data_IF_080730478349
#
_entry.id   IF_080730478349
#
_cell.length_a   1.000
_cell.length_b   1.000
_cell.length_c   1.000
_cell.angle_alpha   90.00
_cell.angle_beta   90.00
_cell.angle_gamma   90.00
#
_symmetry.space_group_name_H-M   'P 1'
#
loop_
_entity.id
_entity.type
_entity.pdbx_description
1 polymer ?
#
# COMPACT_ATOMS: atom_id res chain seq x y z
N UNK A 1 -5.33 -22.23 65.35
CA UNK A 1 -6.52 -21.71 64.24
C UNK A 1 -5.99 -20.03 63.59
N UNK A 2 -5.37 -19.07 64.10
CA UNK A 2 -5.14 -18.40 63.56
C UNK A 2 -3.67 -18.07 62.41
N UNK A 3 -2.86 -18.68 63.21
CA UNK A 3 -1.55 -19.26 61.97
C UNK A 3 -2.22 -19.63 60.71
N UNK A 4 -3.18 -21.27 60.77
CA UNK A 4 -4.04 -21.31 59.78
C UNK A 4 -4.51 -20.64 58.98
N UNK A 5 -5.11 -19.23 59.00
CA UNK A 5 -5.85 -18.40 58.26
C UNK A 5 -5.15 -17.33 57.66
N UNK A 6 -4.33 -17.15 58.72
CA UNK A 6 -3.17 -16.11 58.10
C UNK A 6 -2.08 -16.64 56.67
N UNK A 7 -1.53 -17.70 56.81
CA UNK A 7 -0.91 -18.17 56.02
C UNK A 7 -1.69 -18.79 54.38
N UNK A 8 -3.36 -19.07 54.87
CA UNK A 8 -4.48 -19.00 53.41
C UNK A 8 -4.72 -17.81 53.07
N UNK A 9 -4.68 -16.74 53.68
CA UNK A 9 -4.76 -15.63 53.18
C UNK A 9 -3.32 -15.35 52.45
N UNK A 10 -2.76 -15.47 53.18
CA UNK A 10 -1.17 -15.02 52.35
C UNK A 10 -1.05 -15.45 50.79
N UNK A 11 -1.70 -16.95 50.73
CA UNK A 11 -1.80 -17.56 49.98
C UNK A 11 -2.44 -17.02 48.26
N UNK A 12 -3.78 -17.37 49.38
CA UNK A 12 -4.92 -16.49 48.13
C UNK A 12 -4.34 -15.21 47.41
N UNK A 13 -3.88 -13.99 48.32
CA UNK A 13 -2.82 -13.06 48.10
C UNK A 13 -2.05 -13.33 47.01
N UNK A 14 -0.84 -13.69 46.85
CA UNK A 14 -0.11 -14.22 46.41
C UNK A 14 -0.64 -14.84 44.75
N UNK A 15 -1.83 -15.67 45.18
CA UNK A 15 -1.92 -16.40 43.81
C UNK A 15 -3.08 -15.68 43.05
N UNK A 16 -3.53 -14.02 43.89
CA UNK A 16 -4.56 -13.20 42.92
C UNK A 16 -3.52 -12.44 42.38
N UNK A 17 -2.03 -11.78 42.95
CA UNK A 17 -1.14 -11.20 42.49
C UNK A 17 -0.62 -11.66 41.29
N UNK A 18 -0.33 -13.42 41.31
CA UNK A 18 0.04 -14.10 39.94
C UNK A 18 -0.65 -13.93 39.19
N UNK A 19 -2.08 -14.31 39.14
CA UNK A 19 -3.11 -14.27 38.34
C UNK A 19 -3.20 -13.01 37.64
N UNK A 20 -2.96 -11.91 38.26
CA UNK A 20 -2.78 -9.92 37.46
C UNK A 20 -1.49 -9.86 37.51
N UNK A 21 -0.56 -10.66 37.35
CA UNK A 21 0.65 -10.28 36.87
C UNK A 21 1.18 -11.14 35.85
N UNK A 22 0.06 -11.66 34.85
CA UNK A 22 0.17 -11.83 33.63
C UNK A 22 0.61 -10.68 33.31
N UNK A 23 2.08 -10.88 32.89
CA UNK A 23 3.02 -9.77 32.51
C UNK A 23 2.44 -8.98 30.99
N UNK A 24 2.31 -7.85 31.13
CA UNK A 24 2.39 -7.12 29.91
C UNK A 24 3.53 -7.76 29.23
N UNK A 25 3.34 -8.48 27.96
CA UNK A 25 4.30 -9.18 27.36
C UNK A 25 4.09 -7.88 26.35
N UNK A 26 5.72 -7.29 27.24
CA UNK A 26 5.97 -5.57 26.61
C UNK A 26 5.92 -5.93 25.19
N UNK A 27 5.00 -5.50 24.51
CA UNK A 27 4.86 -6.23 23.02
C UNK A 27 6.57 -5.07 22.30
N UNK A 28 6.97 -6.36 21.92
CA UNK A 28 8.85 -5.52 21.51
C UNK A 28 8.86 -4.63 20.18
N UNK A 29 8.92 -3.61 20.04
CA UNK A 29 8.74 -2.64 19.38
C UNK A 29 8.13 -0.84 20.04
N UNK A 30 8.96 0.07 19.70
CA UNK A 30 8.39 1.32 20.10
C UNK A 30 7.26 1.91 18.98
N UNK A 31 6.42 2.81 19.81
CA UNK A 31 5.24 3.27 19.14
C UNK A 31 5.46 3.26 18.03
N UNK A 32 4.42 3.19 17.01
CA UNK A 32 4.80 3.76 15.43
C UNK A 32 5.48 2.56 14.51
N UNK A 33 6.09 1.57 15.27
CA UNK A 33 7.23 0.55 14.41
C UNK A 33 6.14 -0.01 13.50
N UNK A 34 6.14 -0.63 12.23
CA UNK A 34 5.83 -1.08 11.47
C UNK A 34 6.74 -2.26 11.38
N UNK A 35 5.40 -3.46 11.17
CA UNK A 35 6.29 -4.75 10.90
C UNK A 35 5.32 -5.25 10.21
N UNK A 36 6.05 -6.31 9.15
CA UNK A 36 5.45 -7.39 7.96
C UNK A 36 5.38 -8.78 9.09
N UNK A 37 4.23 -9.16 8.76
CA UNK A 37 4.44 -10.47 9.29
C UNK A 37 3.24 -12.04 8.30
N UNK A 38 3.75 -13.33 8.33
CA UNK A 38 3.14 -13.54 7.91
C UNK A 38 1.58 -14.73 8.65
N UNK A 39 1.59 -13.92 10.09
CA UNK A 39 0.61 -14.30 10.73
C UNK A 39 -0.66 -13.51 11.02
N UNK A 40 -1.89 -13.92 10.86
CA UNK A 40 -2.94 -13.41 11.21
C UNK A 40 -3.02 -12.64 12.53
N UNK A 41 -3.85 -12.00 12.26
CA UNK A 41 -3.88 -10.78 13.86
C UNK A 41 -4.27 -11.47 14.97
N UNK A 42 -5.10 -12.68 15.26
CA UNK A 42 -5.10 -13.03 16.06
C UNK A 42 -3.58 -13.70 16.59
N UNK A 43 -3.01 -14.48 16.16
CA UNK A 43 -1.54 -15.35 15.79
C UNK A 43 -0.63 -14.21 16.34
N UNK A 44 -0.61 -13.07 15.64
CA UNK A 44 0.31 -12.19 15.49
C UNK A 44 0.42 -11.34 17.20
N UNK A 45 -1.00 -11.31 17.60
CA UNK A 45 -0.88 -10.43 19.42
C UNK A 45 -0.86 -11.77 19.90
N UNK A 46 -1.10 -13.02 20.10
CA UNK A 46 -0.23 -13.77 21.04
C UNK A 46 1.17 -13.97 20.74
N UNK A 47 2.09 -13.57 20.01
CA UNK A 47 3.09 -13.51 20.02
C UNK A 47 3.94 -12.37 20.42
N UNK A 48 3.22 -11.21 19.68
CA UNK A 48 3.74 -9.99 19.66
C UNK A 48 2.69 -8.41 20.87
N UNK A 49 1.41 -9.23 21.33
CA UNK A 49 0.95 -8.64 22.40
C UNK A 49 0.40 -7.52 21.99
N UNK A 50 -0.56 -7.03 22.66
CA UNK A 50 -2.02 -6.35 22.02
C UNK A 50 -1.50 -5.08 22.13
N UNK A 51 -0.39 -4.26 21.79
CA UNK A 51 -0.30 -2.57 21.65
C UNK A 51 -0.20 -2.78 19.82
N UNK A 52 -0.09 -3.61 19.30
CA UNK A 52 -0.16 -3.74 17.46
C UNK A 52 -1.69 -3.81 17.28
N UNK A 53 -1.66 -3.25 16.20
CA UNK A 53 -3.11 -2.86 15.66
C UNK A 53 -2.66 -3.44 14.18
N UNK A 54 -3.71 -3.87 13.33
CA UNK A 54 -3.55 -4.48 11.74
C UNK A 54 -3.81 -2.96 11.45
N UNK A 55 -2.58 -2.82 9.93
CA UNK A 55 -2.68 -1.68 9.03
C UNK A 55 -4.25 -1.89 8.13
N UNK A 56 -5.05 -1.64 8.88
CA UNK A 56 -6.33 -1.55 7.79
C UNK A 56 -7.47 -0.12 7.92
N UNK A 57 -8.51 -0.36 7.77
CA UNK A 57 -9.46 0.46 7.60
C UNK A 57 -10.15 0.82 8.82
N UNK A 58 -9.84 0.03 10.04
CA UNK A 58 -10.28 -0.50 11.13
C UNK A 58 -9.37 -0.02 12.52
N UNK A 59 -8.14 0.58 12.18
CA UNK A 59 -7.31 0.93 13.42
C UNK A 59 -7.85 1.93 14.23
N UNK A 60 -7.58 1.32 15.70
CA UNK A 60 -8.32 1.91 16.69
C UNK A 60 -7.45 2.90 17.33
N UNK A 61 -7.29 4.31 16.26
CA UNK A 61 -6.30 4.99 16.69
C UNK A 61 -6.99 6.62 18.17
N UNK A 62 -7.99 6.58 17.96
CA UNK A 62 -8.57 7.55 19.12
C UNK A 62 -8.06 6.68 20.79
N UNK A 63 -7.33 7.83 21.29
CA UNK A 63 -6.57 7.44 22.44
C UNK A 63 -5.80 6.56 22.68
N UNK A 64 -5.28 5.99 21.60
CA UNK A 64 -3.79 5.48 21.81
C UNK A 64 -3.13 5.93 21.98
N UNK A 65 -1.88 5.45 22.26
CA UNK A 65 -0.66 6.24 22.88
C UNK A 65 -0.04 7.00 21.28
N UNK A 66 -0.59 6.23 20.42
CA UNK A 66 0.31 6.93 18.92
C UNK A 66 -0.51 8.11 18.59
N UNK A 67 -1.53 8.04 19.02
CA UNK A 67 -2.76 9.22 19.00
C UNK A 67 -2.46 10.37 20.20
N UNK A 68 -2.19 10.22 21.35
CA UNK A 68 -1.83 11.25 22.38
C UNK A 68 -0.71 11.67 22.48
N UNK A 69 0.11 10.40 22.32
CA UNK A 69 1.46 11.22 22.37
C UNK A 69 1.80 11.85 21.30
N UNK A 70 1.67 11.19 19.73
CA UNK A 70 2.52 11.51 18.84
C UNK A 70 1.44 12.62 17.86
N UNK A 71 0.08 12.50 18.28
CA UNK A 71 -1.06 13.26 17.31
C UNK A 71 -1.51 12.52 16.22
N UNK A 72 -0.77 11.52 16.07
CA UNK A 72 -1.41 10.72 14.84
C UNK A 72 -2.80 10.22 14.84
N UNK A 73 -3.66 11.06 14.08
CA UNK A 73 -4.96 10.72 13.95
C UNK A 73 -5.94 9.79 12.86
N UNK A 74 -4.98 9.72 11.98
CA UNK A 74 -5.40 8.78 10.57
C UNK A 74 -3.90 8.08 10.48
N UNK A 75 -4.26 6.34 9.98
CA UNK A 75 -3.40 5.78 9.19
C UNK A 75 -3.82 5.49 7.60
N UNK A 76 -3.21 5.02 6.69
CA UNK A 76 -4.05 4.16 5.77
C UNK A 76 -4.24 3.21 5.94
N UNK A 77 -5.29 2.43 5.09
CA UNK A 77 -5.24 0.65 5.04
C UNK A 77 -4.02 0.39 4.05
N UNK A 78 -3.62 -0.29 4.39
CA UNK A 78 -2.17 -0.60 3.74
C UNK A 78 -2.39 -1.96 3.05
N UNK A 79 -3.36 -2.73 3.05
CA UNK A 79 -4.03 -4.23 2.09
C UNK A 79 -3.94 -3.71 1.06
N UNK A 80 -3.31 -4.64 0.02
CA UNK A 80 -2.72 -4.18 -1.61
C UNK A 80 -2.07 -2.97 -1.65
N UNK A 81 -0.79 -1.97 -0.79
CA UNK A 81 -0.10 -1.14 -1.30
C UNK A 81 1.41 -1.97 -1.15
N UNK A 82 2.22 -1.16 -2.17
CA UNK A 82 3.25 -1.43 -2.22
C UNK A 82 3.84 0.20 -1.21
N UNK A 83 4.83 -0.07 0.20
CA UNK A 83 4.87 0.73 0.84
C UNK A 83 6.15 1.55 0.84
N UNK A 84 6.12 2.67 0.50
CA UNK A 84 7.46 3.46 0.13
C UNK A 84 8.20 4.30 0.95
N UNK A 85 9.40 4.50 1.24
CA UNK A 85 9.81 5.79 2.12
C UNK A 85 9.91 7.07 1.61
N UNK A 86 9.82 7.95 1.97
CA UNK A 86 9.25 8.96 1.88
C UNK A 86 10.40 10.13 1.72
N UNK A 87 10.19 10.43 0.50
CA UNK A 87 11.89 11.53 -0.58
C UNK A 87 11.52 12.71 -0.04
N UNK A 88 11.48 12.70 1.68
CA UNK A 88 11.83 13.61 2.90
C UNK A 88 13.01 14.71 2.46
N UNK A 89 12.95 15.82 2.10
CA UNK A 89 14.63 16.84 2.51
C UNK A 89 15.84 15.78 1.26
N UNK A 90 15.38 15.34 0.09
CA UNK A 90 16.29 14.61 -0.76
C UNK A 90 16.90 15.68 -1.72
N UNK A 91 17.98 15.97 -1.70
CA UNK A 91 18.80 16.97 -2.38
C UNK A 91 19.38 16.18 -4.21
N UNK A 92 19.65 14.76 -3.91
CA UNK A 92 20.10 14.20 -5.17
C UNK A 92 19.57 14.10 -6.61
N UNK A 93 18.77 15.02 -7.05
CA UNK A 93 17.93 13.91 -8.14
C UNK A 93 16.97 13.23 -8.68
N UNK A 94 17.25 12.09 -7.62
CA UNK A 94 16.59 11.00 -7.80
C UNK A 94 15.15 10.86 -7.08
N UNK A 95 14.90 12.05 -6.38
CA UNK A 95 13.39 12.31 -5.74
C UNK A 95 12.49 12.15 -6.80
N UNK A 96 11.55 11.58 -6.37
CA UNK A 96 10.10 11.46 -6.97
C UNK A 96 9.72 12.94 -7.51
N UNK A 97 8.96 12.99 -8.65
CA UNK A 97 8.56 14.54 -9.06
C UNK A 97 7.27 14.81 -7.99
N UNK A 98 7.05 14.62 -7.08
CA UNK A 98 6.07 14.87 -6.49
C UNK A 98 5.61 16.17 -5.72
N UNK A 99 6.86 16.49 -4.99
CA UNK A 99 7.34 17.73 -4.44
C UNK A 99 7.58 18.93 -5.65
N UNK A 100 7.47 18.83 -6.47
CA UNK A 100 8.08 19.70 -8.07
C UNK A 100 6.50 19.93 -8.54
N UNK A 101 5.22 19.11 -8.58
CA UNK A 101 3.76 18.83 -9.49
C UNK A 101 3.26 19.52 -7.87
N UNK A 102 2.93 19.12 -6.30
CA UNK A 102 2.22 19.53 -5.58
C UNK A 102 2.80 20.66 -5.03
N UNK A 103 4.04 21.40 -5.13
CA UNK A 103 4.32 22.45 -4.30
C UNK A 103 4.46 22.35 -2.67
N UNK A 104 4.65 21.10 -2.55
CA UNK A 104 4.93 20.65 -1.17
C UNK A 104 5.33 19.33 -0.81
N UNK A 105 6.00 18.81 0.37
CA UNK A 105 6.48 17.35 0.60
C UNK A 105 5.18 16.67 0.82
N UNK A 106 5.48 14.92 0.42
CA UNK A 106 4.35 14.47 0.53
C UNK A 106 4.50 14.24 2.21
N UNK A 107 3.28 13.95 2.60
CA UNK A 107 2.90 13.27 4.12
C UNK A 107 2.84 12.29 4.11
N UNK A 108 3.25 11.74 5.17
CA UNK A 108 3.20 10.09 5.98
C UNK A 108 2.09 10.05 5.35
N UNK A 109 2.21 8.55 5.20
CA UNK A 109 0.83 7.50 5.06
C UNK A 109 0.10 8.36 3.83
N UNK A 110 0.20 9.29 2.84
CA UNK A 110 -0.32 9.41 1.87
C UNK A 110 -0.32 8.79 0.25
N UNK A 111 -1.24 8.32 0.59
CA UNK A 111 -1.91 7.62 -0.98
C UNK A 111 -1.22 8.24 -1.94
N UNK A 112 -0.66 7.17 -2.97
CA UNK A 112 -0.20 7.95 -4.08
C UNK A 112 -0.93 6.95 -5.10
N UNK A 113 -1.89 6.81 -6.21
CA UNK A 113 -2.45 5.76 -7.48
C UNK A 113 -1.77 5.88 -8.30
N UNK A 114 -1.97 4.61 -8.66
CA UNK A 114 -1.16 3.89 -10.12
C UNK A 114 -1.25 5.01 -11.23
N UNK A 115 0.09 4.94 -11.60
CA UNK A 115 0.27 6.06 -13.12
C UNK A 115 0.91 5.31 -13.71
N UNK A 116 0.57 5.82 -15.01
CA UNK A 116 1.30 5.07 -16.41
C UNK A 116 2.31 6.88 -16.74
N UNK A 117 3.20 6.59 -17.07
CA UNK A 117 4.05 8.03 -17.71
C UNK A 117 3.47 7.70 -19.18
N UNK A 118 3.20 9.50 -19.65
CA UNK A 118 3.34 9.59 -21.45
C UNK A 118 4.39 9.31 -21.59
N UNK A 119 4.46 8.53 -23.09
CA UNK A 119 5.01 7.76 -23.75
C UNK A 119 4.62 7.54 -24.93
N UNK A 120 5.72 7.34 -26.17
CA UNK A 120 4.67 7.28 -27.63
C UNK A 120 5.76 6.23 -28.28
N UNK A 121 5.22 5.39 -29.29
CA UNK A 121 5.60 3.52 -29.43
C UNK A 121 5.98 4.52 -31.02
N UNK A 122 7.32 4.55 -31.71
CA UNK A 122 7.23 4.36 -33.45
C UNK A 122 6.40 3.52 -33.52
N UNK A 123 5.26 3.44 -34.32
CA UNK A 123 5.23 2.59 -35.08
C UNK A 123 5.94 2.60 -36.44
N UNK A 124 6.70 1.60 -37.17
CA UNK A 124 7.77 1.48 -38.46
C UNK A 124 6.21 0.93 -39.09
N UNK A 125 6.50 2.09 -40.53
CA UNK A 125 5.26 1.47 -41.86
C UNK A 125 5.36 0.61 -42.56
N UNK A 126 6.65 -0.10 -42.14
CA UNK A 126 7.26 -0.82 -43.11
C UNK A 126 5.99 -2.50 -43.00
N UNK A 127 5.67 -2.04 -41.97
CA UNK A 127 4.82 -3.82 -41.04
C UNK A 127 3.59 -3.46 -40.93
N UNK A 128 2.92 -2.19 -41.77
CA UNK A 128 1.35 -2.24 -41.55
C UNK A 128 0.67 -0.96 -42.40
N UNK A 129 -0.23 -1.72 -42.89
CA UNK A 129 -1.50 -0.40 -43.75
C UNK A 129 -2.41 0.19 -43.52
N UNK A 130 -2.89 1.13 -42.70
CA UNK A 130 -3.95 2.19 -42.30
C UNK A 130 -4.72 1.32 -43.75
N UNK A 131 -5.84 0.87 -43.42
CA UNK A 131 -7.08 0.81 -44.26
C UNK A 131 -8.02 2.51 -43.65
N UNK A 132 -7.45 3.44 -44.34
CA UNK A 132 -8.60 4.56 -44.81
C UNK A 132 -9.86 3.95 -45.43
N UNK A 133 -10.58 3.38 -44.37
CA UNK A 133 -12.34 3.32 -44.76
C UNK A 133 -12.51 4.49 -45.23
N UNK A 134 -12.41 5.26 -46.23
CA UNK A 134 -13.03 6.80 -46.53
C UNK A 134 -14.00 6.41 -47.38
N UNK A 135 -15.51 5.57 -47.54
CA UNK A 135 -16.32 5.23 -48.11
C UNK A 135 -17.79 5.35 -46.91
N UNK A 136 -17.63 5.24 -45.83
CA UNK A 136 -18.85 5.28 -44.66
C UNK A 136 -19.25 5.84 -43.75
N UNK A 137 -19.56 7.15 -44.17
CA UNK A 137 -20.00 8.70 -43.37
C UNK A 137 -19.96 8.30 -41.77
N UNK A 138 -19.16 9.23 -41.51
CA UNK A 138 -19.77 10.21 -39.96
C UNK A 138 -20.11 8.53 -38.74
N UNK A 139 -19.29 8.14 -38.02
CA UNK A 139 -18.65 9.27 -37.22
C UNK A 139 -17.57 9.11 -37.52
N UNK A 140 -15.80 9.76 -36.43
CA UNK A 140 -14.55 10.16 -37.05
C UNK A 140 -14.04 8.60 -37.08
N UNK A 141 -12.90 8.28 -38.14
CA UNK A 141 -12.80 7.51 -38.67
C UNK A 141 -11.92 6.15 -37.43
N UNK A 142 -12.46 5.20 -37.40
CA UNK A 142 -11.73 3.80 -36.79
C UNK A 142 -10.56 3.35 -37.20
N UNK A 143 -9.48 3.68 -36.96
CA UNK A 143 -8.04 3.32 -37.86
C UNK A 143 -7.73 1.46 -37.45
N UNK A 144 -8.41 0.93 -38.07
CA UNK A 144 -8.44 -0.66 -38.13
C UNK A 144 -7.15 -1.08 -38.26
N UNK A 145 -6.07 -2.01 -37.70
CA UNK A 145 -5.01 -2.37 -37.97
C UNK A 145 -5.14 -4.22 -38.67
N UNK A 146 -5.16 -4.03 -39.81
CA UNK A 146 -5.49 -5.47 -40.53
C UNK A 146 -3.69 -5.74 -40.71
N UNK A 147 -3.17 -6.98 -40.13
CA UNK A 147 -1.88 -7.85 -40.60
C UNK A 147 -1.95 -7.75 -42.25
N UNK A 148 -0.99 -7.81 -42.18
CA UNK A 148 -0.70 -8.64 -44.07
C UNK A 148 -0.77 -8.13 -45.15
N UNK A 149 -0.35 -7.19 -45.54
CA UNK A 149 0.52 -6.59 -46.37
C UNK A 149 1.00 -5.35 -46.00
N UNK A 150 2.19 -5.61 -46.91
CA UNK A 150 3.78 -4.89 -47.55
C UNK A 150 3.27 -2.89 -47.49
N UNK A 151 3.32 -2.06 -46.77
CA UNK A 151 2.55 -0.80 -47.26
C UNK A 151 3.68 -0.53 -48.78
N UNK A 152 2.12 0.02 -49.93
CA UNK A 152 3.10 1.80 -50.72
C UNK A 152 2.82 2.64 -49.98
N UNK A 153 4.28 3.24 -50.04
CA UNK A 153 4.75 4.68 -49.88
C UNK A 153 3.16 5.99 -49.56
N UNK A 154 3.02 5.88 -48.20
CA UNK A 154 2.05 6.76 -47.64
C UNK A 154 2.64 7.19 -45.96
N UNK A 155 3.23 8.07 -45.71
CA UNK A 155 3.55 8.95 -45.04
C UNK A 155 2.89 9.45 -44.50
N UNK A 156 1.89 9.15 -43.77
CA UNK A 156 1.20 9.68 -42.37
C UNK A 156 1.54 9.76 -40.95
N UNK A 157 1.25 11.10 -40.46
CA UNK A 157 1.76 11.16 -38.96
C UNK A 157 1.26 9.93 -38.43
N UNK A 158 2.58 9.72 -37.04
CA UNK A 158 2.05 9.18 -36.00
C UNK A 158 0.63 9.00 -34.95
N UNK A 159 0.21 7.90 -35.20
CA UNK A 159 -1.06 7.64 -34.71
C UNK A 159 -0.86 7.41 -33.46
N UNK A 160 -1.47 7.64 -32.14
CA UNK A 160 -1.36 7.30 -30.72
C UNK A 160 -2.62 6.58 -30.93
N UNK A 161 -2.15 4.90 -30.58
CA UNK A 161 -2.96 4.07 -30.27
C UNK A 161 -3.15 3.89 -29.13
N UNK A 162 -3.97 4.30 -28.16
CA UNK A 162 -4.97 4.31 -26.87
C UNK A 162 -5.32 3.07 -26.76
N UNK A 163 -4.92 1.86 -27.13
CA UNK A 163 -5.74 0.67 -26.66
C UNK A 163 -6.01 0.39 -25.29
N UNK A 164 -7.33 1.05 -25.45
CA UNK A 164 -8.67 1.54 -23.66
C UNK A 164 -9.48 0.00 -23.83
N UNK A 165 -9.68 -0.74 -24.81
CA UNK A 165 -10.25 -2.02 -25.33
C UNK A 165 -10.08 -3.55 -25.01
N UNK A 166 -8.43 -3.59 -24.79
CA UNK A 166 -8.32 -4.93 -24.26
C UNK A 166 -8.32 -5.17 -22.64
N UNK A 167 -8.82 -6.45 -22.30
CA UNK A 167 -8.98 -6.47 -20.75
C UNK A 167 -7.11 -7.07 -20.91
N UNK A 168 -6.63 -6.09 -20.91
CA UNK A 168 -5.21 -6.35 -20.47
C UNK A 168 -5.48 -7.16 -18.57
N UNK A 169 -4.96 -8.21 -18.14
CA UNK A 169 -4.51 -9.12 -17.10
C UNK A 169 -3.41 -8.02 -16.68
N UNK A 170 -3.89 -6.81 -15.84
CA UNK A 170 -2.70 -5.89 -15.49
C UNK A 170 -1.50 -5.85 -15.30
N UNK A 171 -0.55 -5.47 -15.78
CA UNK A 171 1.00 -5.20 -15.60
C UNK A 171 1.21 -5.01 -13.86
N UNK A 172 0.91 -6.56 -13.10
CA UNK A 172 0.87 -6.36 -11.88
C UNK A 172 2.75 -7.02 -11.71
N UNK A 173 3.29 -5.96 -10.76
CA UNK A 173 4.27 -6.74 -10.43
C UNK A 173 4.39 -7.58 -9.61
N UNK A 174 5.27 -8.83 -9.63
CA UNK A 174 5.23 -9.64 -9.17
C UNK A 174 5.40 -9.51 -7.20
N UNK A 175 4.76 -9.66 -6.50
CA UNK A 175 4.52 -9.81 -5.25
C UNK A 175 4.23 -10.55 -4.29
N UNK A 176 4.32 -10.79 -3.05
CA UNK A 176 4.27 -11.62 -1.94
C UNK A 176 3.36 -10.58 -1.09
N UNK A 177 2.06 -11.06 -0.61
CA UNK A 177 1.48 -10.68 0.50
C UNK A 177 1.70 -11.07 1.88
N UNK A 178 2.44 -9.91 2.98
CA UNK A 178 2.15 -10.01 4.30
C UNK A 178 1.13 -9.44 4.63
N UNK A 179 0.45 -9.54 6.10
CA UNK A 179 -0.21 -8.41 6.82
C UNK A 179 1.14 -7.47 7.18
N UNK A 180 0.57 -6.45 7.64
CA UNK A 180 1.09 -5.28 8.18
C UNK A 180 0.63 -4.42 8.72
N UNK A 181 0.91 -4.29 10.17
CA UNK A 181 1.10 -4.36 11.37
C UNK A 181 1.72 -2.88 12.06
N UNK A 182 1.11 -2.43 12.69
CA UNK A 182 2.09 -1.24 13.53
C UNK A 182 1.65 -0.60 14.88
N UNK A 183 2.68 -0.37 15.60
CA UNK A 183 2.98 -0.59 17.67
C UNK A 183 1.54 0.94 17.50
N UNK A 184 0.44 0.79 18.24
CA UNK A 184 0.20 1.86 18.51
C UNK A 184 -0.11 2.19 19.97
N UNK A 185 -0.24 1.52 20.87
CA UNK A 185 0.38 1.60 22.28
C UNK A 185 1.01 0.50 22.66
N UNK A 186 2.21 1.35 23.93
CA UNK A 186 2.65 -0.01 24.62
C UNK A 186 2.05 -1.10 25.23
#
# INVERSE_FOLDING_TARGET
>A
MRHAVIIIATIAIMLTIMAFTHSNDQAIGAIGDVKYSVLPPDKFKEENGNGWALMDDKIPLQGSDLNTKHGITSLPDARGLFIRSLNLNRNDEKGDPYAKENKRARSVGEYQGDAVGKHTHPIDMKTGYMLNLGAFQNPPPVSIFVGDRPAYNNSYGGLTATDASLPIIETRPKNIALYTYIKIND
#
